data_IF_303536345523
#
_entry.id   IF_303536345523
#
_cell.length_a   1.000
_cell.length_b   1.000
_cell.length_c   1.000
_cell.angle_alpha   90.00
_cell.angle_beta   90.00
_cell.angle_gamma   90.00
#
_symmetry.space_group_name_H-M   'P 1'
#
loop_
_entity.id
_entity.type
_entity.pdbx_description
1 polymer ?
#
# COMPACT_ATOMS: atom_id res chain seq x y z
N UNK A 1 -47.35 59.05 18.42
CA UNK A 1 -45.61 58.96 18.89
C UNK A 1 -46.14 57.12 19.59
N UNK A 2 -45.19 56.48 18.69
CA UNK A 2 -44.96 55.06 19.13
C UNK A 2 -43.39 54.73 18.15
N UNK A 3 -42.56 54.03 19.17
CA UNK A 3 -41.52 53.69 18.14
C UNK A 3 -41.33 52.32 17.69
N UNK A 4 -40.08 52.16 16.72
CA UNK A 4 -40.01 50.86 16.55
C UNK A 4 -38.87 50.96 16.41
N UNK A 5 -37.86 49.76 17.05
CA UNK A 5 -36.47 49.65 17.33
C UNK A 5 -36.59 49.17 16.07
N UNK A 6 -35.35 49.32 14.88
CA UNK A 6 -34.73 48.83 14.12
C UNK A 6 -33.50 47.94 14.06
N UNK A 7 -33.65 46.47 14.55
CA UNK A 7 -32.29 45.64 14.77
C UNK A 7 -31.66 45.06 13.05
N UNK A 8 -30.66 46.31 13.60
CA UNK A 8 -29.22 45.80 12.07
C UNK A 8 -28.40 44.59 12.42
N UNK A 9 -28.89 43.38 11.88
CA UNK A 9 -28.24 42.46 11.87
C UNK A 9 -26.59 42.57 11.04
N UNK A 10 -25.78 42.84 11.68
CA UNK A 10 -24.59 42.30 11.14
C UNK A 10 -24.09 40.85 10.10
N UNK A 11 -24.03 40.63 9.51
CA UNK A 11 -23.73 39.36 8.92
C UNK A 11 -21.71 39.40 8.96
N UNK A 12 -21.97 38.86 10.34
CA UNK A 12 -19.99 38.98 9.97
C UNK A 12 -19.80 37.37 9.09
N UNK A 13 -19.45 36.88 8.23
CA UNK A 13 -18.84 36.26 7.20
C UNK A 13 -17.44 35.32 7.88
N UNK A 14 -17.94 34.58 8.85
CA UNK A 14 -16.94 33.57 9.57
C UNK A 14 -16.41 32.61 8.16
N UNK A 15 -15.30 33.22 7.78
CA UNK A 15 -14.48 32.34 6.83
C UNK A 15 -13.83 30.88 7.44
N UNK A 16 -14.89 30.15 7.20
CA UNK A 16 -14.53 28.43 7.05
C UNK A 16 -12.69 28.18 6.76
N UNK A 17 -12.26 28.16 7.37
CA UNK A 17 -11.02 28.02 7.38
C UNK A 17 -10.70 26.21 7.17
N UNK A 18 -10.79 25.97 6.04
CA UNK A 18 -10.73 24.29 5.63
C UNK A 18 -9.31 24.33 6.02
N UNK A 19 -9.23 23.74 7.27
CA UNK A 19 -8.37 22.83 7.91
C UNK A 19 -7.89 21.59 6.34
N UNK A 20 -6.74 21.84 6.19
CA UNK A 20 -6.62 21.21 4.59
C UNK A 20 -7.06 19.47 5.54
N UNK A 21 -7.27 18.40 5.39
CA UNK A 21 -7.36 17.35 5.09
C UNK A 21 -6.30 17.04 4.50
N UNK A 22 -4.89 16.89 5.49
CA UNK A 22 -3.61 16.24 4.23
C UNK A 22 -4.09 15.72 3.66
N UNK A 23 -3.53 15.81 2.46
CA UNK A 23 -3.62 14.96 1.54
C UNK A 23 -2.57 13.75 1.31
N UNK A 24 -3.26 12.59 1.60
CA UNK A 24 -3.02 11.34 1.46
C UNK A 24 -2.18 11.06 0.24
N UNK A 25 -1.21 10.02 -0.22
CA UNK A 25 -1.02 9.49 -1.43
C UNK A 25 -1.65 9.84 -2.93
N UNK A 26 -1.50 10.87 -3.51
CA UNK A 26 -2.57 10.60 -5.14
C UNK A 26 -1.63 11.71 -6.14
N UNK A 27 -2.60 11.06 -7.28
CA UNK A 27 -1.91 11.37 -8.44
C UNK A 27 -0.31 10.87 -8.91
N UNK A 28 0.79 11.45 -8.98
CA UNK A 28 1.91 11.30 -8.81
C UNK A 28 3.18 10.64 -7.80
N UNK A 29 2.85 11.34 -7.00
CA UNK A 29 3.16 10.73 -5.64
C UNK A 29 2.45 8.93 -5.17
N UNK A 30 1.44 9.09 -5.32
CA UNK A 30 0.63 7.87 -5.25
C UNK A 30 1.48 6.79 -6.42
N UNK A 31 1.64 7.04 -7.70
CA UNK A 31 2.05 6.50 -8.64
C UNK A 31 3.35 5.79 -8.20
N UNK A 32 4.08 7.19 -8.14
CA UNK A 32 5.66 7.00 -7.60
C UNK A 32 5.88 5.97 -6.37
N UNK A 33 5.11 6.41 -5.20
CA UNK A 33 5.05 4.86 -4.24
C UNK A 33 4.83 3.56 -4.38
N UNK A 34 3.85 3.33 -5.24
CA UNK A 34 3.60 1.79 -6.19
C UNK A 34 5.22 1.44 -6.74
N UNK A 35 5.40 2.10 -7.68
CA UNK A 35 6.64 1.78 -8.61
C UNK A 35 7.32 1.54 -7.06
N UNK A 36 7.83 2.10 -6.89
CA UNK A 36 9.09 2.34 -5.88
C UNK A 36 9.30 0.74 -5.30
N UNK A 37 7.86 0.89 -4.51
CA UNK A 37 7.56 -0.42 -4.15
C UNK A 37 7.81 -1.90 -4.79
N UNK A 38 7.68 -1.61 -5.91
CA UNK A 38 7.26 -2.98 -6.97
C UNK A 38 8.74 -3.05 -7.83
N UNK A 39 9.82 -1.58 -7.49
CA UNK A 39 11.10 -2.47 -8.17
C UNK A 39 11.80 -3.18 -6.86
N UNK A 40 11.29 -3.01 -5.42
CA UNK A 40 11.29 -3.63 -3.95
C UNK A 40 10.84 -5.10 -3.80
N UNK A 41 9.74 -5.46 -4.69
CA UNK A 41 9.35 -6.89 -4.74
C UNK A 41 9.86 -7.44 -5.62
N UNK A 42 9.96 -6.69 -6.94
CA UNK A 42 10.52 -7.16 -8.48
C UNK A 42 11.51 -7.23 -9.35
N UNK A 43 11.77 -5.89 -8.55
CA UNK A 43 12.83 -5.43 -9.15
C UNK A 43 12.88 -4.86 -10.62
N UNK A 44 11.76 -4.05 -10.91
CA UNK A 44 11.07 -3.12 -12.41
C UNK A 44 9.93 -2.42 -11.58
N UNK A 45 9.71 -1.58 -12.33
CA UNK A 45 8.59 -0.63 -11.98
C UNK A 45 7.75 -1.21 -12.66
N UNK A 46 7.15 -2.26 -13.39
CA UNK A 46 6.34 -2.39 -13.89
C UNK A 46 5.04 -3.25 -13.76
N UNK A 47 3.68 -2.93 -13.70
CA UNK A 47 2.97 -3.90 -12.59
C UNK A 47 2.28 -4.85 -13.60
N UNK A 48 3.00 -6.19 -13.20
CA UNK A 48 2.38 -7.42 -13.92
C UNK A 48 0.63 -7.79 -13.47
N UNK A 49 -0.08 -7.12 -14.13
CA UNK A 49 -1.33 -7.53 -14.23
C UNK A 49 -1.78 -8.76 -14.46
N UNK A 50 -1.21 -9.67 -15.63
CA UNK A 50 -1.45 -10.35 -16.22
C UNK A 50 -0.52 -11.66 -15.44
N UNK A 51 0.42 -11.43 -14.63
CA UNK A 51 0.89 -12.80 -14.01
C UNK A 51 -0.25 -13.64 -12.73
N UNK A 52 0.11 -14.94 -13.10
CA UNK A 52 -0.47 -16.05 -12.69
C UNK A 52 0.15 -17.29 -12.73
N UNK A 53 0.48 -17.76 -10.99
CA UNK A 53 1.34 -18.67 -11.10
C UNK A 53 1.06 -19.77 -9.96
N UNK A 54 1.09 -20.62 -9.52
CA UNK A 54 1.44 -21.55 -8.48
C UNK A 54 2.73 -21.65 -8.01
N UNK A 55 3.51 -20.79 -7.29
CA UNK A 55 4.28 -20.77 -7.20
C UNK A 55 4.73 -22.03 -5.69
N UNK A 56 3.79 -22.87 -5.57
CA UNK A 56 4.53 -24.08 -4.66
C UNK A 56 4.36 -23.64 -3.10
N UNK A 57 4.30 -22.13 -2.84
CA UNK A 57 4.50 -22.01 -1.37
C UNK A 57 3.37 -21.95 -0.24
N UNK A 58 2.38 -22.67 -0.55
CA UNK A 58 1.09 -23.09 0.07
C UNK A 58 0.18 -22.08 0.26
N UNK A 59 -0.21 -21.42 -1.21
CA UNK A 59 -1.45 -19.99 -0.98
C UNK A 59 -2.25 -20.59 -2.18
N UNK A 60 -1.77 -21.41 -2.93
CA UNK A 60 -2.29 -21.62 -4.58
C UNK A 60 -1.99 -20.64 -5.11
N UNK A 61 -2.95 -20.52 -6.42
CA UNK A 61 -2.58 -19.62 -6.95
C UNK A 61 -2.04 -18.21 -6.50
N UNK A 62 -0.94 -17.75 -7.45
CA UNK A 62 -0.92 -16.26 -6.64
C UNK A 62 -0.60 -15.81 -8.24
N UNK A 63 -1.76 -14.07 -8.34
CA UNK A 63 -2.13 -13.66 -9.17
C UNK A 63 -1.99 -12.23 -9.08
N UNK A 64 -1.34 -11.30 -10.54
CA UNK A 64 -1.42 -9.52 -10.50
C UNK A 64 -0.70 -9.05 -9.59
N UNK A 65 -0.67 -7.58 -9.83
CA UNK A 65 0.08 -6.50 -9.30
C UNK A 65 0.49 -6.32 -7.74
N UNK A 66 -0.03 -7.69 -7.04
CA UNK A 66 0.07 -7.25 -5.55
C UNK A 66 0.08 -8.69 -5.14
N UNK A 67 0.50 -10.01 -5.87
CA UNK A 67 0.70 -11.80 -5.38
C UNK A 67 -1.08 -11.97 -4.47
N UNK A 68 -2.14 -11.55 -5.68
CA UNK A 68 -3.25 -11.73 -4.81
C UNK A 68 -3.33 -13.84 -5.21
N UNK A 69 -3.64 -13.89 -3.99
CA UNK A 69 -3.74 -15.64 -3.81
C UNK A 69 -5.48 -16.15 -3.71
N UNK A 70 -5.55 -17.41 -4.47
CA UNK A 70 -6.40 -17.88 -4.20
C UNK A 70 -7.03 -18.82 -2.80
N UNK A 71 -5.64 -19.11 -2.16
CA UNK A 71 -5.63 -19.57 -0.95
C UNK A 71 -6.09 -18.40 0.31
N UNK A 72 -6.03 -17.49 0.51
CA UNK A 72 -6.37 -16.50 1.20
C UNK A 72 -6.89 -15.50 0.95
N UNK A 73 -7.97 -15.83 -0.04
CA UNK A 73 -9.10 -15.30 -0.30
C UNK A 73 -9.24 -13.89 -0.82
N UNK A 74 -7.95 -13.16 -0.80
CA UNK A 74 -8.01 -11.72 -1.79
C UNK A 74 -8.14 -12.13 -3.23
N UNK A 75 -7.58 -12.93 -4.11
CA UNK A 75 -7.76 -13.27 -4.94
C UNK A 75 -9.53 -13.52 -5.69
N UNK A 76 -10.48 -13.96 -4.75
CA UNK A 76 -11.67 -14.26 -4.86
C UNK A 76 -12.01 -12.49 -5.20
N UNK A 77 -11.95 -11.51 -3.80
CA UNK A 77 -11.90 -10.10 -3.60
C UNK A 77 -12.05 -9.27 -5.11
N UNK A 78 -10.60 -9.72 -5.66
CA UNK A 78 -10.28 -9.10 -7.03
C UNK A 78 -11.50 -9.51 -8.19
N UNK A 79 -11.84 -10.77 -8.62
CA UNK A 79 -13.00 -11.51 -8.97
C UNK A 79 -13.90 -10.79 -8.95
N UNK A 80 -14.72 -10.75 -7.40
CA UNK A 80 -15.85 -10.30 -7.02
C UNK A 80 -16.16 -8.65 -7.35
N UNK A 81 -14.73 -7.72 -7.26
CA UNK A 81 -14.93 -6.90 -7.75
C UNK A 81 -15.06 -6.26 -9.63
N UNK A 82 -14.42 -6.87 -9.92
CA UNK A 82 -14.14 -7.76 -11.56
C UNK A 82 -15.63 -7.65 -12.36
N UNK A 83 -16.22 -8.81 -11.50
CA UNK A 83 -18.08 -9.22 -11.73
C UNK A 83 -18.82 -7.65 -12.15
N UNK A 84 -18.65 -6.99 -10.49
CA UNK A 84 -19.34 -5.32 -10.52
C UNK A 84 -18.66 -4.51 -11.69
N UNK A 85 -17.50 -4.43 -12.06
CA UNK A 85 -17.20 -3.46 -13.26
C UNK A 85 -17.76 -4.34 -14.62
N UNK A 86 -18.13 -5.71 -15.11
CA UNK A 86 -17.96 -6.04 -16.13
C UNK A 86 -19.72 -6.32 -16.14
N UNK A 87 -20.36 -6.06 -15.50
CA UNK A 87 -21.90 -6.42 -15.66
C UNK A 87 -22.71 -7.48 -14.89
N UNK A 88 -22.13 -7.77 -14.56
CA UNK A 88 -21.78 -10.04 -13.88
C UNK A 88 -21.08 -10.74 -14.27
N UNK A 89 -21.70 -11.53 -14.36
CA UNK A 89 -21.30 -12.82 -15.23
C UNK A 89 -20.13 -12.82 -16.32
N UNK A 90 -19.08 -13.31 -16.17
CA UNK A 90 -17.92 -12.99 -17.11
C UNK A 90 -17.32 -13.88 -17.12
N UNK A 91 -15.73 -14.14 -17.30
CA UNK A 91 -14.86 -15.47 -17.77
C UNK A 91 -14.46 -16.01 -16.27
N UNK A 92 -14.33 -15.35 -15.71
CA UNK A 92 -14.11 -15.76 -14.22
C UNK A 92 -14.96 -15.98 -13.36
N UNK A 93 -16.51 -16.43 -14.21
CA UNK A 93 -17.24 -16.95 -13.26
C UNK A 93 -17.62 -18.43 -13.28
N UNK A 94 -16.46 -18.79 -13.95
CA UNK A 94 -16.72 -20.51 -14.10
C UNK A 94 -15.85 -21.25 -12.71
N UNK A 95 -15.23 -20.24 -11.80
CA UNK A 95 -14.20 -20.20 -11.00
C UNK A 95 -15.40 -19.96 -9.72
N UNK A 96 -16.34 -19.17 -9.59
CA UNK A 96 -16.72 -18.80 -8.36
C UNK A 96 -17.16 -20.11 -7.15
N UNK A 97 -17.87 -20.79 -7.49
CA UNK A 97 -17.77 -21.67 -6.97
C UNK A 97 -16.95 -22.51 -5.84
N UNK A 98 -16.06 -22.65 -6.44
CA UNK A 98 -14.67 -22.87 -5.77
C UNK A 98 -13.88 -21.88 -4.97
N UNK A 99 -13.95 -20.70 -5.55
CA UNK A 99 -12.76 -19.82 -5.22
C UNK A 99 -13.61 -19.09 -4.10
N UNK A 100 -15.00 -19.33 -4.02
CA UNK A 100 -15.74 -18.88 -2.89
C UNK A 100 -15.88 -19.99 -1.61
N UNK A 101 -15.57 -21.05 -1.72
CA UNK A 101 -15.62 -22.23 -0.66
C UNK A 101 -14.05 -21.91 -0.14
N UNK A 102 -13.16 -21.76 -0.88
CA UNK A 102 -11.45 -21.59 -0.89
C UNK A 102 -11.65 -20.14 0.04
N UNK A 103 -11.93 -18.88 -0.12
CA UNK A 103 -11.87 -17.66 0.58
C UNK A 103 -12.29 -18.06 1.98
N UNK A 104 -13.61 -18.83 2.32
CA UNK A 104 -13.67 -19.12 3.19
C UNK A 104 -13.36 -19.92 4.34
N UNK A 105 -12.51 -21.22 3.65
CA UNK A 105 -12.30 -22.09 4.06
C UNK A 105 -10.54 -22.29 4.31
N UNK A 106 -9.98 -20.79 3.97
CA UNK A 106 -8.29 -21.14 3.86
C UNK A 106 -7.90 -22.41 2.64
N UNK A 107 -8.25 -22.85 1.67
CA UNK A 107 -8.28 -24.10 1.19
C UNK A 107 -7.09 -23.61 0.02
N UNK A 108 -5.76 -23.99 -0.16
CA UNK A 108 -4.72 -23.54 -0.80
C UNK A 108 -4.63 -24.62 -2.09
N UNK A 109 -5.64 -25.52 -2.62
CA UNK A 109 -5.47 -26.30 -3.34
C UNK A 109 -5.90 -25.72 -4.49
N UNK A 110 -5.37 -26.41 -5.78
CA UNK A 110 -5.66 -25.70 -7.75
C UNK A 110 -6.57 -26.72 -8.07
N UNK A 111 -7.19 -27.60 -7.26
CA UNK A 111 -7.93 -28.45 -7.74
C UNK A 111 -9.19 -27.73 -7.99
N UNK A 112 -10.20 -27.99 -9.17
CA UNK A 112 -11.16 -27.52 -9.79
C UNK A 112 -10.86 -26.34 -10.22
N UNK A 113 -9.95 -26.13 -10.34
CA UNK A 113 -9.22 -24.37 -11.29
C UNK A 113 -8.25 -24.60 -11.96
N UNK A 114 -8.83 -25.45 -12.60
CA UNK A 114 -8.18 -26.03 -14.14
C UNK A 114 -8.36 -24.96 -15.39
N UNK A 115 -7.27 -24.01 -15.92
CA UNK A 115 -7.50 -22.92 -16.90
C UNK A 115 -7.48 -21.68 -16.08
N UNK A 116 -7.83 -21.21 -14.78
CA UNK A 116 -7.84 -20.11 -13.95
C UNK A 116 -6.57 -19.25 -14.74
N UNK A 117 -5.15 -19.52 -14.67
CA UNK A 117 -4.39 -18.26 -14.97
C UNK A 117 -4.31 -18.03 -16.32
N UNK A 118 -4.73 -19.00 -17.36
CA UNK A 118 -5.18 -18.73 -18.54
C UNK A 118 -6.10 -17.76 -18.85
N UNK A 119 -7.23 -17.76 -18.18
CA UNK A 119 -8.33 -16.59 -18.04
C UNK A 119 -7.86 -15.02 -17.30
N UNK A 120 -6.94 -15.74 -16.10
CA UNK A 120 -6.56 -14.47 -15.45
C UNK A 120 -5.57 -13.52 -16.68
N UNK A 121 -4.33 -14.38 -17.41
CA UNK A 121 -3.51 -14.20 -17.93
C UNK A 121 -4.08 -12.69 -19.08
N UNK A 122 -4.97 -13.63 -20.04
CA UNK A 122 -5.81 -12.94 -20.78
C UNK A 122 -6.68 -11.49 -20.63
N UNK A 123 -6.93 -11.89 -19.43
CA UNK A 123 -7.72 -10.41 -18.66
C UNK A 123 -6.73 -9.55 -18.00
N UNK A 124 -5.96 -9.80 -17.42
CA UNK A 124 -4.78 -9.05 -17.06
C UNK A 124 -3.31 -8.05 -18.37
N UNK A 125 -3.82 -8.77 -19.29
CA UNK A 125 -2.86 -8.19 -20.62
C UNK A 125 -3.88 -7.32 -21.04
N UNK A 126 -5.26 -7.10 -21.34
CA UNK A 126 -5.86 -6.12 -22.11
C UNK A 126 -7.06 -5.94 -21.50
N UNK A 127 -7.60 -6.45 -20.46
CA UNK A 127 -8.68 -5.69 -20.11
C UNK A 127 -9.25 -4.67 -18.85
N UNK A 128 -8.90 -3.47 -19.03
CA UNK A 128 -9.19 -2.19 -18.31
C UNK A 128 -9.90 -2.56 -16.72
N UNK A 129 -11.02 -3.29 -17.50
CA UNK A 129 -12.16 -3.15 -16.09
C UNK A 129 -11.21 -4.41 -14.97
N UNK A 130 -10.53 -5.07 -15.73
CA UNK A 130 -9.64 -6.29 -15.11
C UNK A 130 -8.75 -5.42 -13.88
N UNK A 131 -7.90 -5.13 -14.52
CA UNK A 131 -7.18 -3.86 -14.36
C UNK A 131 -7.26 -3.23 -12.94
N UNK A 132 -8.67 -2.41 -13.21
CA UNK A 132 -9.09 -1.36 -12.39
C UNK A 132 -9.35 -2.30 -11.17
N UNK A 133 -10.19 -3.37 -11.07
CA UNK A 133 -10.20 -4.21 -9.92
C UNK A 133 -9.26 -4.88 -9.30
N UNK A 134 -8.11 -5.20 -9.93
CA UNK A 134 -6.66 -5.53 -9.14
C UNK A 134 -6.26 -4.21 -8.43
N UNK A 135 -6.58 -3.10 -9.07
CA UNK A 135 -5.89 -1.59 -8.91
C UNK A 135 -6.79 -1.40 -7.26
N UNK A 136 -8.02 -1.51 -7.36
CA UNK A 136 -8.97 -1.25 -6.52
C UNK A 136 -9.15 -1.93 -4.94
N UNK A 137 -8.94 -3.26 -5.32
CA UNK A 137 -8.39 -4.65 -4.19
C UNK A 137 -7.32 -4.11 -3.72
N UNK A 138 -6.14 -3.71 -4.41
CA UNK A 138 -4.16 -3.69 -4.07
C UNK A 138 -4.54 -2.43 -2.96
N UNK A 139 -5.54 -1.42 -3.48
CA UNK A 139 -5.70 0.14 -2.56
C UNK A 139 -6.62 -0.38 -1.46
N UNK A 140 -7.70 -1.05 -1.67
CA UNK A 140 -8.47 -1.32 -0.49
C UNK A 140 -7.93 -2.38 0.52
N UNK A 141 -7.02 -2.89 0.22
CA UNK A 141 -6.00 -4.06 0.91
C UNK A 141 -4.58 -3.39 1.76
N UNK A 142 -4.36 -2.74 1.35
CA UNK A 142 -2.65 -1.73 1.35
C UNK A 142 -2.65 -0.30 1.69
N UNK A 143 -3.17 0.50 0.24
CA UNK A 143 -3.10 1.88 0.37
C UNK A 143 -3.90 2.57 1.59
N UNK A 144 -5.26 1.81 1.34
CA UNK A 144 -6.05 2.93 1.82
C UNK A 144 -6.02 2.61 3.54
N UNK A 145 -5.64 1.36 4.08
CA UNK A 145 -5.33 1.41 5.26
C UNK A 145 -3.72 2.11 5.87
N UNK A 146 -2.78 2.36 4.73
CA UNK A 146 -1.72 3.09 5.12
C UNK A 146 -1.85 4.17 5.30
N UNK A 147 -2.72 4.88 4.29
CA UNK A 147 -3.03 6.48 4.24
C UNK A 147 -4.21 6.63 5.62
N UNK A 148 -4.90 5.84 6.14
CA UNK A 148 -5.03 5.89 7.14
C UNK A 148 -4.27 6.42 8.41
N UNK A 149 -3.34 5.62 8.39
CA UNK A 149 -2.44 5.91 9.76
C UNK A 149 -1.73 7.06 9.42
N UNK A 150 -1.51 7.27 8.13
CA UNK A 150 -0.81 8.42 7.58
C UNK A 150 -1.49 9.62 8.18
N UNK A 151 -2.91 10.03 7.91
CA UNK A 151 -4.15 10.62 8.17
C UNK A 151 -4.10 10.87 9.74
N UNK A 152 -3.82 9.63 10.04
CA UNK A 152 -3.98 9.78 12.07
C UNK A 152 -2.63 10.38 12.41
N UNK A 153 -1.86 10.39 11.84
CA UNK A 153 -0.47 10.65 12.25
C UNK A 153 -0.43 12.21 11.81
N UNK A 154 -1.02 12.44 11.03
CA UNK A 154 -0.87 14.15 10.00
C UNK A 154 0.51 14.26 9.01
N UNK A 155 1.04 13.17 8.70
CA UNK A 155 2.03 13.28 7.68
C UNK A 155 1.30 13.65 6.48
N UNK A 156 2.89 14.50 5.63
CA UNK A 156 2.25 15.73 4.64
C UNK A 156 3.66 15.05 3.73
N UNK A 157 4.60 14.26 3.70
CA UNK A 157 5.72 14.09 3.03
C UNK A 157 5.36 12.96 2.25
N UNK A 158 5.36 13.06 0.56
CA UNK A 158 5.50 11.85 -0.09
C UNK A 158 6.35 10.61 0.52
N UNK A 159 7.35 11.12 1.07
CA UNK A 159 8.46 9.72 1.22
C UNK A 159 7.69 9.27 2.49
N UNK A 160 7.29 9.67 3.81
CA UNK A 160 6.61 9.25 5.00
C UNK A 160 5.53 8.38 4.38
N UNK A 161 4.74 8.74 3.64
CA UNK A 161 3.33 8.31 3.31
C UNK A 161 3.98 6.88 2.49
N UNK A 162 4.84 7.40 1.01
CA UNK A 162 5.22 5.84 0.55
C UNK A 162 5.83 4.79 1.39
N UNK A 163 6.52 5.13 2.41
CA UNK A 163 7.02 4.42 3.42
C UNK A 163 6.12 3.56 4.39
N UNK A 164 5.28 4.21 4.45
CA UNK A 164 3.97 3.39 5.26
C UNK A 164 2.87 2.36 4.45
N UNK A 165 3.23 2.48 3.04
CA UNK A 165 2.22 1.83 1.80
C UNK A 165 3.31 0.43 1.60
N UNK A 166 4.91 1.28 1.54
CA UNK A 166 5.45 -0.15 1.47
C UNK A 166 5.88 -1.23 2.58
N UNK A 167 5.99 -0.53 3.99
CA UNK A 167 5.82 -1.03 5.06
C UNK A 167 4.19 -1.73 5.03
N UNK A 168 3.20 -1.37 4.88
CA UNK A 168 1.93 -1.76 5.01
C UNK A 168 2.10 -3.57 3.97
N UNK A 169 2.85 -2.77 2.39
CA UNK A 169 2.82 -4.51 1.81
C UNK A 169 3.45 -5.42 2.12
N UNK A 170 4.87 -5.03 2.99
CA UNK A 170 5.82 -5.99 3.15
C UNK A 170 5.12 -6.85 4.39
N UNK A 171 4.31 -5.82 5.66
CA UNK A 171 4.37 -6.48 6.73
C UNK A 171 2.41 -6.71 7.28
N UNK A 172 1.52 -6.10 6.38
CA UNK A 172 0.62 -5.73 6.84
C UNK A 172 -0.01 -4.69 7.52
N UNK A 173 -1.44 -4.48 7.56
CA UNK A 173 -1.78 -3.16 8.17
C UNK A 173 -2.27 -3.17 9.47
N UNK A 174 -1.87 -3.94 9.91
CA UNK A 174 -1.91 -4.97 11.42
C UNK A 174 -1.51 -4.14 12.83
N UNK A 175 -2.43 -4.30 14.05
CA UNK A 175 -1.39 -3.91 15.31
C UNK A 175 -0.59 -4.63 15.77
N UNK A 176 -0.67 -5.84 15.38
CA UNK A 176 0.64 -6.96 15.49
C UNK A 176 1.87 -6.53 16.31
N UNK A 177 2.66 -7.22 16.70
CA UNK A 177 4.02 -6.39 17.06
C UNK A 177 5.38 -6.03 15.81
N UNK A 178 4.99 -6.68 14.67
CA UNK A 178 5.61 -7.31 13.36
C UNK A 178 5.13 -6.34 11.82
N UNK A 179 3.26 -6.02 12.79
CA UNK A 179 2.64 -4.85 11.57
C UNK A 179 2.78 -3.72 11.71
N UNK A 180 2.25 -2.80 10.19
CA UNK A 180 2.14 -1.25 10.51
C UNK A 180 2.29 -0.42 11.49
N UNK A 181 0.85 -0.78 12.16
CA UNK A 181 0.54 -0.36 13.36
C UNK A 181 1.10 -0.36 14.28
N UNK A 182 1.70 -1.79 14.44
CA UNK A 182 2.83 -1.93 16.06
C UNK A 182 3.95 -1.40 15.94
N UNK A 183 4.66 -1.22 14.44
CA UNK A 183 5.86 -0.36 13.99
C UNK A 183 5.68 1.25 14.76
N UNK A 184 4.54 1.68 13.94
CA UNK A 184 4.02 3.23 14.17
C UNK A 184 4.13 3.20 15.94
N UNK A 185 3.68 2.61 16.75
CA UNK A 185 3.19 2.67 18.26
C UNK A 185 4.93 2.53 18.79
N UNK A 186 5.32 1.73 18.36
CA UNK A 186 6.83 1.42 18.62
C UNK A 186 7.82 2.96 18.55
N UNK A 187 7.50 2.91 17.13
CA UNK A 187 7.79 4.41 17.08
C UNK A 187 7.66 5.83 17.88
N UNK A 188 6.36 5.72 18.00
CA UNK A 188 6.12 6.44 18.84
C UNK A 188 6.32 6.61 20.14
N UNK A 189 6.55 5.46 21.02
CA UNK A 189 6.92 5.24 22.09
C UNK A 189 7.97 6.06 21.92
N UNK A 190 8.94 6.28 21.12
CA UNK A 190 10.73 6.36 21.19
C UNK A 190 10.57 7.95 20.91
N UNK A 191 9.20 8.77 21.03
CA UNK A 191 9.37 10.46 20.98
C UNK A 191 9.08 10.58 21.80
N UNK A 192 10.27 11.06 22.95
CA UNK A 192 9.90 11.61 24.26
C UNK A 192 10.91 12.92 24.63
N UNK A 193 10.74 13.73 23.89
CA UNK A 193 11.18 15.24 23.48
C UNK A 193 10.27 15.58 22.50
N UNK A 194 10.43 16.66 22.07
CA UNK A 194 10.16 17.96 21.12
C UNK A 194 11.48 17.41 20.17
N UNK A 195 11.64 17.45 18.86
CA UNK A 195 12.64 17.30 17.90
C UNK A 195 12.52 17.86 16.54
N UNK A 196 13.28 19.06 16.46
CA UNK A 196 13.36 19.84 15.23
C UNK A 196 13.92 18.91 13.71
N UNK A 197 13.62 19.49 13.11
CA UNK A 197 13.74 19.32 11.65
C UNK A 197 13.62 20.29 10.05
N UNK A 198 14.07 19.57 9.21
CA UNK A 198 13.65 20.59 8.06
C UNK A 198 12.78 20.41 7.15
N UNK A 199 11.62 19.46 7.21
CA UNK A 199 10.55 19.12 6.66
C UNK A 199 9.73 19.89 6.21
N UNK A 200 9.53 20.93 7.09
CA UNK A 200 8.38 21.82 7.10
C UNK A 200 7.03 21.32 7.49
N UNK A 201 7.18 19.90 7.80
CA UNK A 201 6.28 19.54 8.73
C UNK A 201 5.85 19.06 10.27
N UNK A 202 5.42 18.85 11.35
CA UNK A 202 5.35 18.61 12.53
C UNK A 202 3.90 17.91 13.12
N UNK A 203 4.54 16.45 13.51
CA UNK A 203 3.72 15.59 14.17
C UNK A 203 3.39 15.92 15.54
N UNK A 204 2.16 15.74 16.32
CA UNK A 204 2.22 16.19 17.83
C UNK A 204 2.13 14.06 18.12
N UNK A 205 2.88 13.64 18.53
CA UNK A 205 3.46 12.82 19.55
C UNK A 205 3.36 12.51 20.04
N UNK A 206 2.66 11.94 21.46
CA UNK A 206 2.65 11.78 23.28
C UNK A 206 3.25 13.39 23.64
N UNK A 207 2.37 14.14 22.90
CA UNK A 207 2.30 15.68 23.81
C UNK A 207 3.57 16.26 23.59
N UNK A 208 4.65 15.72 22.89
CA UNK A 208 5.88 16.39 22.04
C UNK A 208 5.57 16.71 20.77
N UNK A 209 6.24 18.01 19.98
CA UNK A 209 6.31 18.67 19.04
C UNK A 209 7.54 17.38 18.40
N UNK A 210 7.54 16.89 16.98
CA UNK A 210 8.40 16.01 16.19
C UNK A 210 7.79 16.41 15.11
N UNK A 211 9.72 17.02 14.30
CA UNK A 211 9.80 17.12 12.86
C UNK A 211 9.42 15.54 12.12
N UNK A 212 8.78 16.04 10.99
CA UNK A 212 8.02 14.59 10.20
C UNK A 212 8.77 13.94 9.67
N UNK A 213 10.16 14.16 9.01
CA UNK A 213 11.15 13.16 8.93
C UNK A 213 12.23 13.12 10.36
N UNK A 214 12.10 13.44 11.28
CA UNK A 214 12.65 13.36 12.16
C UNK A 214 12.18 11.79 13.14
N UNK A 215 10.77 12.44 12.91
CA UNK A 215 9.84 10.96 12.91
C UNK A 215 10.16 9.82 11.75
N UNK A 216 9.87 10.22 10.89
CA UNK A 216 10.57 9.08 9.74
C UNK A 216 11.68 8.32 10.16
N UNK A 217 12.54 9.02 10.50
CA UNK A 217 14.26 8.46 10.73
C UNK A 217 14.25 7.31 12.26
N UNK A 218 13.08 7.35 12.54
CA UNK A 218 12.81 6.62 13.81
C UNK A 218 12.04 5.40 13.37
N UNK A 219 10.97 5.92 12.42
CA UNK A 219 10.57 4.78 12.00
C UNK A 219 11.31 3.61 10.98
N UNK A 220 11.72 4.27 10.32
CA UNK A 220 12.82 3.34 9.84
C UNK A 220 13.81 2.48 10.17
N UNK A 221 14.13 3.18 11.29
CA UNK A 221 14.69 2.50 12.31
C UNK A 221 14.31 1.71 13.36
N UNK A 222 13.12 1.55 13.70
CA UNK A 222 12.11 0.98 14.46
C UNK A 222 11.66 -0.51 13.18
N UNK A 223 11.22 -0.35 11.63
CA UNK A 223 11.04 -1.34 10.33
C UNK A 223 12.44 -1.96 10.17
N UNK A 224 13.82 -1.37 10.38
CA UNK A 224 15.31 -2.06 10.06
C UNK A 224 15.41 -3.09 11.29
N UNK A 225 14.93 -3.03 12.28
CA UNK A 225 14.23 -3.52 13.23
C UNK A 225 13.42 -4.74 13.55
N UNK A 226 12.25 -4.74 13.05
CA UNK A 226 11.50 -5.45 12.81
C UNK A 226 11.86 -6.71 11.30
N UNK A 227 12.52 -6.25 10.40
CA UNK A 227 13.19 -7.07 9.82
C UNK A 227 14.39 -7.99 9.81
N UNK A 228 15.13 -7.48 11.06
CA UNK A 228 16.17 -8.29 11.16
C UNK A 228 15.51 -8.88 12.08
N UNK A 229 14.95 -9.01 13.23
CA UNK A 229 14.38 -9.59 14.48
C UNK A 229 13.16 -9.48 14.64
N UNK A 230 12.24 -10.25 13.63
CA UNK A 230 10.71 -10.02 13.41
C UNK A 230 10.18 -10.96 15.31
N UNK A 231 9.23 -10.35 15.69
CA UNK A 231 8.67 -10.67 17.13
C UNK A 231 7.49 -11.52 16.84
N UNK A 232 6.84 -11.83 15.87
CA UNK A 232 5.91 -13.23 15.41
C UNK A 232 6.98 -14.38 15.34
N UNK A 233 6.20 -15.67 15.62
CA UNK A 233 7.78 -16.77 15.62
C UNK A 233 7.08 -17.22 13.74
N UNK A 234 5.91 -16.43 13.54
CA UNK A 234 5.81 -17.02 11.76
C UNK A 234 6.41 -16.32 10.86
N UNK A 235 7.29 -15.59 11.30
CA UNK A 235 7.79 -14.38 10.55
C UNK A 235 9.61 -14.32 11.01
N UNK A 236 9.69 -15.43 11.60
CA UNK A 236 11.19 -15.65 12.34
C UNK A 236 12.52 -16.42 10.93
N UNK A 237 11.85 -16.44 9.88
CA UNK A 237 12.29 -17.50 8.58
C UNK A 237 13.86 -16.52 8.27
N UNK A 238 14.13 -15.64 8.83
CA UNK A 238 15.27 -14.65 8.35
C UNK A 238 15.24 -14.21 6.61
N UNK A 239 14.18 -14.58 6.12
CA UNK A 239 13.78 -13.62 5.35
C UNK A 239 14.08 -12.48 4.86
N UNK A 240 12.71 -11.48 6.15
CA UNK A 240 12.99 -10.30 5.95
C UNK A 240 14.44 -9.26 6.17
N UNK A 241 15.44 -10.04 6.91
CA UNK A 241 16.84 -9.87 6.78
C UNK A 241 17.69 -9.47 5.58
N UNK A 242 17.30 -9.89 4.61
CA UNK A 242 17.94 -9.86 2.98
C UNK A 242 17.10 -8.84 2.21
N UNK A 243 15.70 -7.91 2.87
CA UNK A 243 15.18 -6.70 2.56
C UNK A 243 15.45 -5.33 2.71
N UNK A 244 16.43 -5.50 3.92
CA UNK A 244 16.98 -3.99 4.47
C UNK A 244 17.46 -3.03 3.32
N UNK A 245 17.44 -3.30 1.98
CA UNK A 245 17.75 -2.61 1.36
C UNK A 245 16.56 -1.90 0.61
N UNK A 246 15.38 -1.61 0.98
CA UNK A 246 14.07 -1.39 1.29
C UNK A 246 14.73 0.34 1.85
N UNK A 247 14.69 -0.28 3.38
CA UNK A 247 15.13 0.50 4.49
C UNK A 247 16.60 1.81 3.97
N UNK A 248 17.70 0.85 3.41
CA UNK A 248 18.40 1.59 3.00
C UNK A 248 18.08 2.51 1.66
N UNK A 249 17.11 2.23 1.36
CA UNK A 249 16.62 2.99 -0.45
C UNK A 249 15.75 4.43 0.56
N UNK A 250 15.03 4.54 0.79
CA UNK A 250 14.44 5.57 1.98
C UNK A 250 15.21 6.43 2.84
N UNK A 251 16.34 5.27 3.47
CA UNK A 251 17.60 6.49 4.24
C UNK A 251 17.96 7.52 2.89
N UNK A 252 19.04 6.88 2.04
CA UNK A 252 19.35 7.04 1.28
C UNK A 252 18.52 8.42 0.64
N UNK A 253 16.88 8.81 0.30
CA UNK A 253 16.38 9.49 -0.39
C UNK A 253 15.92 10.42 0.72
N UNK A 254 15.91 10.46 1.85
CA UNK A 254 15.51 11.31 3.19
C UNK A 254 17.24 12.05 3.50
N UNK A 255 18.47 11.65 3.50
CA UNK A 255 19.72 12.08 3.30
C UNK A 255 19.99 12.88 1.37
N UNK A 256 19.08 12.79 1.05
CA UNK A 256 18.84 13.66 -0.51
C UNK A 256 18.27 14.60 -0.28
N UNK A 257 16.98 14.81 0.77
CA UNK A 257 16.11 15.56 0.84
C UNK A 257 14.77 15.35 -0.32
N UNK A 258 14.61 14.25 -0.35
CA UNK A 258 13.53 14.01 -1.57
C UNK A 258 12.48 13.76 -0.82
N UNK A 259 11.88 14.78 -0.07
CA UNK A 259 11.28 14.82 0.69
C UNK A 259 9.58 14.36 -0.04
N UNK A 260 9.32 15.25 -0.87
CA UNK A 260 7.90 15.76 -1.87
C UNK A 260 7.98 15.56 -3.35
N UNK A 261 7.76 14.29 -3.78
CA UNK A 261 8.33 14.23 -4.97
C UNK A 261 8.15 14.73 -6.24
N UNK A 262 6.45 15.15 -6.45
CA UNK A 262 6.38 15.56 -8.01
C UNK A 262 5.82 14.76 -8.81
N UNK A 263 7.14 14.94 -9.42
CA UNK A 263 6.91 13.83 -10.50
C UNK A 263 8.02 13.02 -10.76
N UNK A 264 9.32 12.60 -9.91
CA UNK A 264 9.97 12.11 -9.42
C UNK A 264 10.90 11.92 -8.07
N UNK A 265 11.38 10.82 -8.22
CA UNK A 265 12.55 10.36 -6.75
C UNK A 265 13.70 10.04 -6.97
N UNK A 266 14.40 10.19 -6.87
CA UNK A 266 15.88 9.54 -6.42
C UNK A 266 15.51 8.36 -5.10
N UNK A 267 16.09 7.09 -5.22
CA UNK A 267 16.05 5.92 -4.15
C UNK A 267 16.96 4.37 -5.18
N UNK A 268 16.91 4.09 -4.14
CA UNK A 268 18.22 3.11 -4.48
C UNK A 268 17.35 1.53 -4.84
N UNK A 269 17.47 1.16 -5.87
CA UNK A 269 16.68 -0.25 -6.39
C UNK A 269 17.70 -1.56 -5.30
N UNK A 270 17.50 -3.27 -5.60
CA UNK A 270 17.64 -3.80 -4.92
C UNK A 270 18.69 -3.95 -4.53
N UNK A 271 20.41 -3.76 -5.17
CA UNK A 271 21.36 -3.85 -5.74
C UNK A 271 22.03 -2.92 -4.81
N UNK A 272 21.10 -1.68 -4.25
CA UNK A 272 21.99 -0.06 -4.04
C UNK A 272 22.14 0.32 -4.98
N UNK A 273 21.87 -0.02 -5.74
CA UNK A 273 22.19 1.31 -7.54
C UNK A 273 20.95 2.75 -7.08
N UNK A 274 21.64 3.96 -7.15
CA UNK A 274 20.53 5.01 -7.55
C UNK A 274 20.14 4.44 -8.93
N UNK A 275 18.62 5.27 -8.54
CA UNK A 275 17.53 4.65 -9.83
C UNK A 275 16.89 6.16 -9.98
N UNK A 276 15.95 6.82 -10.72
CA UNK A 276 15.24 7.38 -11.08
C UNK A 276 13.53 6.79 -11.11
N UNK A 277 12.87 6.91 -10.10
CA UNK A 277 11.30 7.14 -10.18
C UNK A 277 10.68 7.84 -10.64
N UNK A 278 9.99 7.95 -12.00
CA UNK A 278 8.92 8.75 -12.43
C UNK A 278 7.83 8.48 -12.97
N UNK A 279 6.96 9.06 -12.32
CA UNK A 279 5.50 9.59 -12.60
C UNK A 279 5.33 9.13 -14.35
N UNK A 280 4.95 8.09 -14.70
CA UNK A 280 5.08 8.25 -16.30
C UNK A 280 3.23 8.69 -16.68
N UNK A 281 2.69 9.38 -15.82
CA UNK A 281 1.22 9.91 -16.07
C UNK A 281 1.84 11.31 -17.37
N UNK A 282 3.05 11.82 -16.92
CA UNK A 282 3.27 13.17 -17.92
C UNK A 282 3.93 12.44 -19.20
N UNK A 283 3.78 11.07 -19.22
CA UNK A 283 4.12 10.44 -20.73
C UNK A 283 3.17 9.81 -21.33
N UNK A 284 1.68 10.06 -21.02
CA UNK A 284 0.92 9.36 -21.75
C UNK A 284 0.46 10.41 -23.32
N UNK A 285 1.56 11.53 -23.67
CA UNK A 285 1.64 11.68 -24.51
C UNK A 285 2.94 11.60 -25.42
N UNK A 286 3.48 9.91 -25.60
CA UNK A 286 4.63 9.92 -26.24
C UNK A 286 4.00 8.09 -25.65
N UNK A 287 2.87 7.83 -27.10
CA UNK A 287 2.78 6.56 -27.79
C UNK A 287 3.88 5.85 -27.75
N UNK A 288 3.80 4.40 -27.67
CA UNK A 288 4.58 3.44 -28.91
C UNK A 288 6.20 3.42 -29.05
N UNK A 289 6.65 2.80 -29.13
CA UNK A 289 7.81 2.22 -29.72
C UNK A 289 8.27 1.18 -29.15
N UNK A 290 7.80 -0.37 -29.06
CA UNK A 290 8.90 -1.60 -28.77
C UNK A 290 10.23 -1.77 -28.94
N UNK A 291 10.69 -2.43 -27.52
CA UNK A 291 11.66 -3.31 -28.26
C UNK A 291 11.18 -4.58 -26.70
N UNK A 292 10.73 -5.80 -28.02
CA UNK A 292 10.51 -6.81 -26.78
C UNK A 292 12.07 -7.32 -26.69
N UNK A 293 12.96 -7.52 -25.77
CA UNK A 293 14.14 -7.91 -24.73
C UNK A 293 13.39 -8.94 -24.21
N UNK A 294 13.65 -10.26 -24.61
CA UNK A 294 13.23 -11.54 -23.63
C UNK A 294 14.49 -11.65 -23.25
N UNK A 295 14.42 -10.68 -21.81
CA UNK A 295 15.54 -10.86 -20.77
C UNK A 295 14.72 -12.23 -19.84
N UNK A 296 15.38 -13.62 -19.71
CA UNK A 296 14.53 -14.26 -18.88
C UNK A 296 15.09 -14.07 -17.66
N UNK A 297 14.25 -13.12 -16.81
CA UNK A 297 14.11 -12.62 -15.76
C UNK A 297 14.32 -13.93 -14.51
N UNK A 298 15.21 -14.06 -13.77
CA UNK A 298 15.29 -15.06 -12.92
C UNK A 298 14.37 -14.62 -11.54
N UNK A 299 13.37 -14.88 -11.31
CA UNK A 299 12.67 -14.66 -10.40
C UNK A 299 13.18 -14.79 -8.87
N UNK A 300 13.91 -14.30 -7.90
CA UNK A 300 14.24 -14.36 -7.13
C UNK A 300 12.65 -14.15 -5.85
N UNK A 301 12.32 -15.75 -5.79
CA UNK A 301 10.56 -15.77 -4.85
C UNK A 301 10.94 -15.00 -3.78
N UNK A 302 10.19 -13.52 -3.59
CA UNK A 302 10.07 -12.71 -2.31
C UNK A 302 8.83 -12.80 -2.40
N UNK A 303 8.45 -13.82 -1.34
CA UNK A 303 7.36 -14.25 -0.44
C UNK A 303 6.39 -12.70 0.09
N UNK A 304 5.33 -12.34 -0.87
CA UNK A 304 4.59 -11.56 -0.22
C UNK A 304 3.97 -12.68 1.39
N UNK A 305 4.56 -12.44 2.06
CA UNK A 305 4.41 -13.25 3.93
C UNK A 305 3.88 -12.31 4.78
N UNK A 306 2.33 -12.15 3.92
CA UNK A 306 1.53 -10.99 4.74
C UNK A 306 0.35 -11.20 3.89
N UNK A 307 -0.85 -12.20 4.37
CA UNK A 307 -2.17 -11.64 4.41
C UNK A 307 -2.62 -13.18 5.30
N UNK A 308 -1.97 -13.10 6.69
CA UNK A 308 -2.92 -14.19 7.70
C UNK A 308 -4.08 -12.97 8.36
N UNK A 309 -5.10 -13.18 8.42
CA UNK A 309 -6.76 -12.51 8.55
C UNK A 309 -6.86 -11.23 8.36
N UNK A 310 -7.64 -10.69 7.70
CA UNK A 310 -8.50 -10.35 7.22
C UNK A 310 -9.44 -10.13 6.90
N UNK A 311 -10.13 -11.45 7.68
CA UNK A 311 -11.53 -12.30 7.34
C UNK A 311 -12.53 -12.10 8.73
N UNK A 312 -12.46 -11.79 9.95
CA UNK A 312 -12.54 -12.53 11.02
C UNK A 312 -13.18 -10.72 11.45
N UNK A 313 -13.19 -9.18 11.29
CA UNK A 313 -13.58 -8.15 11.97
C UNK A 313 -14.54 -7.42 10.76
N UNK A 314 -15.40 -7.50 10.18
CA UNK A 314 -16.46 -6.50 9.24
C UNK A 314 -17.58 -7.01 10.32
N UNK A 315 -18.05 -6.59 11.53
CA UNK A 315 -19.30 -6.54 11.71
C UNK A 315 -19.35 -6.62 13.09
N UNK A 316 -19.67 -5.63 13.50
CA UNK A 316 -20.87 -4.60 14.38
C UNK A 316 -20.35 -3.63 15.40
N UNK A 317 -20.73 -2.34 14.94
CA UNK A 317 -20.88 -1.47 15.94
C UNK A 317 -22.60 -1.30 16.02
N UNK A 318 -23.04 -1.85 17.02
CA UNK A 318 -24.29 -1.60 17.38
C UNK A 318 -24.51 -0.59 18.41
N UNK A 319 -24.65 0.44 18.89
CA UNK A 319 -24.49 1.62 20.21
C UNK A 319 -25.73 1.15 21.16
N UNK A 320 -24.91 1.37 22.02
CA UNK A 320 -25.39 1.06 23.24
C UNK A 320 -25.35 2.25 24.38
N UNK A 321 -25.60 3.60 24.12
CA UNK A 321 -25.98 4.12 25.88
C UNK A 321 -27.00 3.93 26.49
N UNK A 322 -26.41 3.86 27.68
CA UNK A 322 -27.06 3.71 29.41
C UNK A 322 -26.47 3.88 30.12
#
# INVERSE_FOLDING_TARGET
>A
MNLIFGLTFSFSAVALLFVGCGAVLQGCDKTIALEITNVYENGDTAFHYDYCEDINDGRGFTSGIAGFCTGTGDAWLVIQEYHKLSGGKDQMSTFDPVLAEYAKTGNNATTGLSGYCTVWNKLGSSDSKFKQAQDTIRDTLYMDPAMDYAKQLGLKTSIAQGQLYDAGIQHGASDGPDGLGGMIARTNALVTADEAGDSGSTLTVNGHKIDEIAWLNKFLGVRADVLSNPREPTNMSGAWAKTLYRIKSYQYAVGAKEYNWGDSVKVLDNDGKPITVTCAMALSSRQDSGVVGLGIARWPLFLIMSLGFYLTHVGSHRRGYR
#
